data_IF_139471785002
#
_entry.id   IF_139471785002
#
_cell.length_a   1.000
_cell.length_b   1.000
_cell.length_c   1.000
_cell.angle_alpha   90.00
_cell.angle_beta   90.00
_cell.angle_gamma   90.00
#
_symmetry.space_group_name_H-M   'P 1'
#
loop_
_entity.id
_entity.type
_entity.pdbx_description
1 polymer ?
#
# COMPACT_ATOMS: atom_id res chain seq x y z
N UNK A 1 -9.00 -12.37 -0.46
CA UNK A 1 -7.28 -12.29 0.35
C UNK A 1 -7.16 -11.87 -0.64
N UNK A 2 -6.10 -10.40 -0.59
CA UNK A 2 -5.43 -9.72 -1.84
C UNK A 2 -4.18 -10.23 -1.41
N UNK A 3 -2.86 -10.57 -2.20
CA UNK A 3 -1.59 -11.36 -2.00
C UNK A 3 -0.82 -9.78 -1.68
N UNK A 4 0.11 -10.29 -0.88
CA UNK A 4 0.90 -8.97 -0.43
C UNK A 4 1.70 -8.21 -1.78
N UNK A 5 1.77 -9.02 -3.31
CA UNK A 5 2.00 -8.01 -4.25
C UNK A 5 1.23 -7.38 -4.69
N UNK A 6 -0.09 -7.92 -4.68
CA UNK A 6 -1.42 -7.34 -5.13
C UNK A 6 -1.59 -6.24 -4.16
N UNK A 7 -1.62 -5.83 -3.08
CA UNK A 7 -1.84 -5.12 -1.73
C UNK A 7 -0.22 -3.96 -2.48
N UNK A 8 0.68 -4.49 -2.69
CA UNK A 8 2.07 -2.98 -2.77
C UNK A 8 1.69 -2.47 -3.96
N UNK A 9 0.72 -3.02 -5.20
CA UNK A 9 0.40 -2.64 -6.47
C UNK A 9 -0.58 -1.54 -6.24
N UNK A 10 -1.62 -1.87 -5.80
CA UNK A 10 -2.86 -0.95 -4.90
C UNK A 10 -2.00 -0.02 -4.04
N UNK A 11 -1.58 -0.34 -3.58
CA UNK A 11 -0.55 1.09 -2.63
C UNK A 11 -0.05 1.89 -3.33
N UNK A 12 0.80 1.59 -4.43
CA UNK A 12 2.06 2.33 -5.38
C UNK A 12 0.50 3.27 -6.32
N UNK A 13 -0.46 2.42 -6.75
CA UNK A 13 -1.35 3.10 -7.61
C UNK A 13 -1.92 4.20 -6.94
N UNK A 14 -2.41 3.62 -5.56
CA UNK A 14 -3.13 5.18 -4.55
C UNK A 14 -1.90 6.12 -4.40
N UNK A 15 -0.63 6.12 -4.36
CA UNK A 15 0.51 6.86 -4.26
C UNK A 15 0.40 8.01 -5.49
N UNK A 16 0.30 7.39 -6.62
CA UNK A 16 0.53 8.28 -7.74
C UNK A 16 -1.11 9.12 -7.62
N UNK A 17 -2.21 8.31 -7.58
CA UNK A 17 -3.45 8.81 -7.44
C UNK A 17 -3.10 10.83 -6.43
N UNK A 18 -2.70 10.28 -5.20
CA UNK A 18 -2.21 11.31 -4.16
C UNK A 18 -1.31 12.88 -5.50
N UNK A 19 -0.27 12.00 -5.51
CA UNK A 19 0.61 12.69 -6.34
C UNK A 19 -0.71 13.89 -7.39
N UNK A 20 -1.09 13.53 -8.14
CA UNK A 20 -1.83 13.68 -9.25
C UNK A 20 -3.03 14.72 -8.76
N UNK A 21 -3.87 14.47 -7.70
CA UNK A 21 -4.88 14.94 -6.64
C UNK A 21 -3.91 16.25 -6.35
N UNK A 22 -2.98 15.99 -5.86
CA UNK A 22 -2.81 17.27 -4.80
C UNK A 22 -1.92 18.59 -5.92
N UNK A 23 -1.23 17.74 -7.27
CA UNK A 23 -0.64 18.49 -8.01
C UNK A 23 -2.18 19.45 -8.61
N UNK A 24 -2.85 18.75 -8.79
CA UNK A 24 -4.42 19.58 -9.61
C UNK A 24 -4.97 20.14 -8.56
N UNK A 25 -4.82 20.41 -7.27
CA UNK A 25 -5.50 21.23 -5.98
C UNK A 25 -4.26 22.38 -5.71
N UNK A 26 -3.26 22.38 -6.23
CA UNK A 26 -1.88 23.27 -6.17
C UNK A 26 -2.26 24.27 -7.20
N UNK A 27 -2.83 23.27 -8.20
CA UNK A 27 -2.92 24.51 -9.59
C UNK A 27 -4.08 25.29 -9.55
N UNK A 28 -5.04 24.44 -9.43
CA UNK A 28 -6.39 25.34 -9.08
C UNK A 28 -6.57 26.39 -8.16
N UNK A 29 -6.07 26.30 -6.65
CA UNK A 29 -5.89 27.15 -6.01
C UNK A 29 -4.30 28.37 -6.16
N UNK A 30 -3.71 27.84 -7.21
CA UNK A 30 -2.25 29.08 -7.18
C UNK A 30 -2.56 30.43 -7.56
N UNK A 31 -1.58 31.18 -7.08
CA UNK A 31 -2.25 32.59 -7.09
C UNK A 31 -0.90 32.97 -7.56
N UNK A 32 -1.09 33.96 -8.59
CA UNK A 32 0.09 34.86 -9.48
C UNK A 32 0.89 35.58 -8.66
N UNK A 33 2.43 34.88 -8.90
CA UNK A 33 2.96 35.95 -8.35
C UNK A 33 3.30 37.22 -8.53
N UNK A 34 3.29 38.49 -7.15
CA UNK A 34 3.10 39.42 -7.70
C UNK A 34 4.40 40.04 -7.97
N UNK A 35 4.78 40.68 -9.00
CA UNK A 35 5.87 41.15 -9.33
C UNK A 35 5.85 42.68 -8.92
N UNK A 36 7.13 43.34 -8.60
CA UNK A 36 6.63 44.66 -7.88
C UNK A 36 6.44 45.27 -9.20
N UNK A 37 5.18 45.96 -9.38
CA UNK A 37 5.02 47.52 -10.27
C UNK A 37 3.95 46.79 -11.50
N UNK A 38 3.42 45.46 -10.90
CA UNK A 38 1.61 45.12 -11.35
C UNK A 38 0.56 44.67 -10.58
N UNK A 39 0.43 45.18 -9.97
CA UNK A 39 -0.31 44.86 -8.82
C UNK A 39 -2.07 45.26 -9.54
N UNK A 40 -2.40 43.91 -10.27
CA UNK A 40 -3.44 44.04 -10.45
C UNK A 40 -4.31 43.72 -9.25
N UNK A 41 -5.31 44.18 -9.07
CA UNK A 41 -6.44 44.31 -7.58
C UNK A 41 -6.94 43.18 -8.00
N UNK A 42 -7.13 41.89 -7.74
CA UNK A 42 -7.21 40.81 -7.59
C UNK A 42 -7.51 40.20 -6.16
N UNK A 43 -8.96 41.06 -6.19
CA UNK A 43 -9.31 40.90 -4.81
C UNK A 43 -9.73 38.81 -3.97
N UNK A 44 -8.70 38.44 -3.90
CA UNK A 44 -8.70 36.67 -3.25
C UNK A 44 -8.91 37.19 -1.26
N UNK A 45 -10.29 37.17 -1.35
CA UNK A 45 -10.50 36.47 -0.03
C UNK A 45 -9.62 36.06 0.63
N UNK A 46 -9.51 35.90 1.90
CA UNK A 46 -8.57 35.58 3.10
C UNK A 46 -9.04 34.15 2.87
N UNK A 47 -10.35 33.33 2.66
CA UNK A 47 -10.93 32.21 3.12
C UNK A 47 -9.99 30.96 1.95
N UNK A 48 -9.46 31.86 0.74
CA UNK A 48 -9.21 31.10 0.28
C UNK A 48 -8.08 30.33 0.38
N UNK A 49 -7.11 31.03 0.52
CA UNK A 49 -5.59 30.82 0.82
C UNK A 49 -5.70 29.85 2.38
N UNK A 50 -6.48 30.01 2.93
CA UNK A 50 -6.49 29.36 4.23
C UNK A 50 -6.81 27.72 4.25
N UNK A 51 -7.95 27.47 2.89
CA UNK A 51 -8.21 26.12 2.46
C UNK A 51 -7.20 26.00 1.62
N UNK A 52 -6.27 26.81 0.90
CA UNK A 52 -4.98 25.92 0.13
C UNK A 52 -4.42 25.26 1.40
N UNK A 53 -3.54 26.30 2.36
CA UNK A 53 -2.99 25.64 3.11
C UNK A 53 -3.24 24.42 3.64
N UNK A 54 -4.52 24.06 4.04
CA UNK A 54 -5.02 22.90 4.80
C UNK A 54 -5.20 21.32 3.81
N UNK A 55 -5.16 21.76 2.47
CA UNK A 55 -5.59 20.81 1.38
C UNK A 55 -3.93 20.43 0.98
N UNK A 56 -3.19 21.16 1.30
CA UNK A 56 -1.78 20.80 1.00
C UNK A 56 -1.08 20.18 2.14
N UNK A 57 -1.39 20.49 3.31
CA UNK A 57 -1.19 19.49 4.60
C UNK A 57 -1.73 18.46 4.25
N UNK A 58 -2.78 18.05 3.92
CA UNK A 58 -3.82 16.91 3.85
C UNK A 58 -3.02 16.06 3.22
N UNK A 59 -2.65 16.73 2.01
CA UNK A 59 -2.08 15.79 0.90
C UNK A 59 -0.31 15.18 0.65
N UNK A 60 -0.08 15.93 1.86
CA UNK A 60 1.10 15.95 2.25
C UNK A 60 1.25 14.55 3.16
N UNK A 61 0.95 14.51 4.29
CA UNK A 61 0.20 13.88 5.41
C UNK A 61 -0.50 13.01 4.79
N UNK A 62 -1.33 12.08 3.77
CA UNK A 62 -1.69 10.68 2.86
C UNK A 62 -0.55 10.73 2.37
N UNK A 63 0.40 11.23 1.40
CA UNK A 63 1.36 11.32 0.85
C UNK A 63 2.42 9.77 1.65
N UNK A 64 3.00 11.14 2.62
CA UNK A 64 3.97 10.24 3.55
C UNK A 64 3.45 9.23 4.37
N UNK A 65 2.57 9.06 4.72
CA UNK A 65 1.55 7.93 5.39
C UNK A 65 1.77 6.45 4.20
N UNK A 66 1.33 7.08 3.17
CA UNK A 66 1.11 5.77 2.00
C UNK A 66 2.55 5.16 1.39
N UNK A 67 3.02 6.37 1.68
CA UNK A 67 4.83 6.05 1.11
C UNK A 67 5.65 4.74 2.60
N UNK A 68 5.11 4.89 3.60
CA UNK A 68 5.72 4.56 4.95
C UNK A 68 4.91 3.08 4.93
N UNK A 69 3.38 3.01 4.44
CA UNK A 69 3.04 1.82 4.21
C UNK A 69 3.74 1.05 3.59
N UNK A 70 3.52 1.69 2.17
CA UNK A 70 4.64 0.58 1.08
C UNK A 70 5.84 0.40 1.95
N UNK A 71 6.73 0.88 2.42
CA UNK A 71 7.87 0.73 2.94
C UNK A 71 7.57 -0.92 3.76
N UNK A 72 6.86 -0.44 4.52
CA UNK A 72 6.39 -1.56 5.61
C UNK A 72 5.77 -2.99 4.86
N UNK A 73 4.81 -2.69 3.75
CA UNK A 73 4.95 -3.53 2.91
C UNK A 73 6.07 -4.28 2.32
N UNK A 74 6.90 -3.67 1.79
CA UNK A 74 7.78 -4.51 1.50
C UNK A 74 8.96 -4.94 2.20
N UNK A 75 9.21 -4.79 3.56
CA UNK A 75 9.53 -5.61 4.33
C UNK A 75 8.83 -6.49 5.05
N UNK A 76 7.41 -6.85 4.28
CA UNK A 76 6.64 -8.09 4.73
C UNK A 76 6.49 -9.07 3.83
N UNK A 77 7.41 -8.53 2.47
CA UNK A 77 7.47 -9.20 1.07
C UNK A 77 8.32 -10.74 2.12
N UNK A 78 7.46 -12.24 1.51
CA UNK A 78 8.43 -13.12 1.45
C UNK A 78 9.80 -13.20 1.12
N UNK A 79 10.48 -13.59 1.81
CA UNK A 79 11.87 -13.78 1.04
C UNK A 79 12.34 -14.31 -0.02
N UNK A 80 13.08 -13.53 -0.86
CA UNK A 80 13.11 -13.99 -2.33
C UNK A 80 14.57 -14.59 -2.15
N UNK A 81 14.96 -15.06 -0.82
CA UNK A 81 16.70 -15.80 -0.73
C UNK A 81 16.27 -17.34 -0.86
N UNK A 82 15.34 -17.68 -1.21
CA UNK A 82 14.73 -18.96 -1.54
C UNK A 82 14.97 -19.17 -3.14
N UNK A 83 16.47 -19.63 -3.25
CA UNK A 83 16.02 -20.39 -4.86
C UNK A 83 15.03 -21.27 -4.99
N UNK A 84 15.10 -21.54 -6.13
CA UNK A 84 13.67 -21.84 -6.55
C UNK A 84 13.64 -23.30 -5.99
N UNK A 85 14.92 -23.93 -6.19
CA UNK A 85 15.03 -25.59 -6.12
C UNK A 85 14.97 -25.43 -4.19
N UNK A 86 15.31 -24.40 -3.57
CA UNK A 86 14.80 -24.64 -1.98
C UNK A 86 13.67 -24.60 -1.91
N UNK A 87 12.71 -23.92 -2.75
CA UNK A 87 11.32 -23.88 -2.08
C UNK A 87 10.60 -25.06 -3.55
N UNK A 88 11.07 -25.59 -3.71
CA UNK A 88 10.54 -26.91 -4.52
C UNK A 88 10.89 -27.77 -3.54
N UNK A 89 12.11 -28.11 -2.92
CA UNK A 89 12.56 -28.84 -1.23
C UNK A 89 11.60 -28.78 -0.27
N UNK A 90 11.35 -27.77 0.20
CA UNK A 90 10.24 -27.10 0.80
C UNK A 90 8.83 -27.75 0.64
N UNK A 91 8.33 -27.33 -0.74
CA UNK A 91 7.57 -27.94 -0.89
C UNK A 91 6.95 -29.76 -1.24
N UNK A 92 8.32 -30.13 -1.58
CA UNK A 92 7.99 -31.99 -1.56
C UNK A 92 8.15 -32.27 0.32
N UNK A 93 8.76 -31.69 0.81
CA UNK A 93 8.86 -32.02 2.67
C UNK A 93 7.53 -31.79 3.26
N UNK A 94 6.92 -30.47 2.75
CA UNK A 94 5.29 -29.97 2.96
C UNK A 94 4.28 -31.20 2.84
N UNK A 95 4.17 -31.93 1.05
CA UNK A 95 3.49 -32.77 0.77
C UNK A 95 3.33 -33.99 1.68
N UNK A 96 4.84 -34.61 2.04
CA UNK A 96 5.18 -35.64 2.72
C UNK A 96 4.28 -35.30 3.79
N UNK A 97 4.71 -34.53 4.43
CA UNK A 97 4.53 -34.21 5.98
C UNK A 97 2.91 -34.10 6.19
N UNK A 98 2.05 -33.57 4.96
CA UNK A 98 0.78 -33.75 5.14
C UNK A 98 0.23 -34.70 4.64
N UNK A 99 0.74 -35.48 3.96
CA UNK A 99 0.33 -37.41 3.88
C UNK A 99 0.34 -38.18 4.93
N UNK A 100 1.55 -38.30 5.64
CA UNK A 100 2.01 -38.67 6.87
C UNK A 100 0.59 -38.21 7.84
N UNK A 101 0.05 -36.90 8.50
CA UNK A 101 -1.07 -36.13 9.10
C UNK A 101 -2.22 -37.04 8.50
N UNK A 102 -2.18 -36.79 7.24
CA UNK A 102 -3.36 -37.57 6.69
C UNK A 102 -3.48 -39.00 7.48
N UNK A 103 -2.47 -39.97 7.06
CA UNK A 103 -2.37 -41.02 7.23
C UNK A 103 -3.30 -41.21 8.66
N UNK A 104 -2.28 -40.67 9.63
CA UNK A 104 -2.70 -40.45 10.97
C UNK A 104 -4.08 -40.15 11.37
N UNK A 105 -4.79 -39.02 10.81
CA UNK A 105 -5.97 -38.65 10.74
C UNK A 105 -6.81 -39.53 10.86
N UNK A 106 -6.80 -40.49 9.24
CA UNK A 106 -7.56 -41.49 9.00
C UNK A 106 -7.53 -42.98 10.09
N UNK A 107 -6.31 -43.06 10.67
CA UNK A 107 -6.27 -44.04 11.23
C UNK A 107 -7.22 -43.61 13.20
N UNK A 108 -7.39 -42.16 13.41
CA UNK A 108 -7.62 -41.79 14.29
C UNK A 108 -9.37 -41.89 14.02
N UNK A 109 -9.90 -41.50 13.33
CA UNK A 109 -11.25 -41.56 12.63
C UNK A 109 -11.93 -42.68 12.67
N UNK A 110 -10.97 -43.70 12.03
CA UNK A 110 -11.40 -44.75 11.82
C UNK A 110 -11.67 -45.67 12.88
N UNK A 111 -10.77 -45.69 14.27
CA UNK A 111 -10.70 -45.74 15.52
C UNK A 111 -12.03 -45.22 16.06
N UNK A 112 -11.98 -44.05 16.15
CA UNK A 112 -13.60 -43.33 16.51
C UNK A 112 -14.67 -43.92 16.45
N UNK A 113 -14.80 -43.98 14.89
CA UNK A 113 -16.16 -44.58 14.39
C UNK A 113 -16.60 -46.09 14.70
N UNK A 114 -15.07 -46.33 15.31
CA UNK A 114 -15.91 -47.98 15.49
C UNK A 114 -15.92 -48.33 16.94
N UNK A 115 -16.00 -47.00 17.99
CA UNK A 115 -16.32 -46.78 18.99
C UNK A 115 -17.69 -46.39 19.69
#
# INVERSE_FOLDING_TARGET
>A
MSDRLTQLQDAVNQQAEYFCNSIGILQQYSTPSRFPGFERSGSQSQQQQQQQEDYAQLFATLIVRNAKDIDTLIDTLPNEESSTDLQVLSLKKLEQENQEAHERLEEIVHKGEAL
#
